data_IF_774266760072
#
_entry.id   IF_774266760072
#
_cell.length_a   1.000
_cell.length_b   1.000
_cell.length_c   1.000
_cell.angle_alpha   90.00
_cell.angle_beta   90.00
_cell.angle_gamma   90.00
#
_symmetry.space_group_name_H-M   'P 1'
#
loop_
_entity.id
_entity.type
_entity.pdbx_description
1 polymer ?
#
# COMPACT_ATOMS: atom_id res chain seq x y z
N UNK A 1 14.69 -12.50 14.82
CA UNK A 1 13.53 -11.55 14.19
C UNK A 1 14.42 -11.69 13.01
N UNK A 2 13.40 -11.71 11.84
CA UNK A 2 14.66 -11.36 10.62
C UNK A 2 14.37 -9.45 10.16
N UNK A 3 15.41 -9.33 9.94
CA UNK A 3 15.50 -7.65 10.03
C UNK A 3 15.83 -6.94 7.98
N UNK A 4 14.73 -6.89 7.21
CA UNK A 4 14.10 -7.04 6.01
C UNK A 4 15.41 -4.92 5.64
N UNK A 5 16.22 -5.07 5.07
CA UNK A 5 16.93 -3.50 4.85
C UNK A 5 15.94 -3.38 3.29
N UNK A 6 16.33 -1.69 3.60
CA UNK A 6 15.23 -0.80 2.57
C UNK A 6 15.99 -1.61 1.11
N UNK A 7 14.77 -1.50 -0.07
CA UNK A 7 15.08 -1.90 -1.02
C UNK A 7 16.39 -0.51 -1.69
N UNK A 8 16.82 -0.66 -2.81
CA UNK A 8 17.77 -0.08 -3.71
C UNK A 8 16.70 0.76 -4.26
N UNK A 9 16.66 2.09 -5.00
CA UNK A 9 16.08 3.07 -5.90
C UNK A 9 15.53 1.84 -7.28
N UNK A 10 16.54 1.94 -7.71
CA UNK A 10 16.69 1.02 -9.09
C UNK A 10 15.26 -0.13 -8.24
N UNK A 11 15.45 -1.11 -7.55
CA UNK A 11 14.87 -1.85 -7.51
C UNK A 11 13.19 -1.91 -6.94
N UNK A 12 13.36 -0.53 -5.94
CA UNK A 12 11.63 -0.21 -6.32
C UNK A 12 11.15 0.15 -7.51
N UNK A 13 11.50 1.26 -8.19
CA UNK A 13 11.46 1.73 -9.77
C UNK A 13 11.19 0.39 -10.63
N UNK A 14 11.56 -0.50 -10.64
CA UNK A 14 11.83 -1.86 -11.59
C UNK A 14 9.95 -2.46 -11.20
N UNK A 15 10.02 -2.64 -9.72
CA UNK A 15 8.24 -3.27 -9.13
C UNK A 15 7.60 -2.12 -9.37
N UNK A 16 7.51 -0.47 -8.93
CA UNK A 16 6.35 0.03 -9.54
C UNK A 16 6.06 -0.03 -11.07
N UNK A 17 6.99 -0.67 -12.04
CA UNK A 17 6.25 -0.79 -13.30
C UNK A 17 4.83 -1.86 -13.08
N UNK A 18 4.99 -2.67 -12.51
CA UNK A 18 3.90 -3.58 -12.49
C UNK A 18 2.77 -3.21 -11.30
N UNK A 19 3.06 -2.16 -10.58
CA UNK A 19 2.38 -1.70 -9.14
C UNK A 19 1.56 -0.42 -10.43
N UNK A 20 0.60 -0.72 -11.50
CA UNK A 20 -0.04 0.82 -11.72
C UNK A 20 -1.07 1.26 -11.07
N UNK A 21 -0.79 2.66 -11.14
CA UNK A 21 -1.21 3.57 -10.16
C UNK A 21 -0.35 4.17 -8.88
N UNK A 22 0.40 3.21 -8.40
CA UNK A 22 1.22 3.33 -7.45
C UNK A 22 2.37 4.22 -7.56
N UNK A 23 2.48 5.84 -6.44
CA UNK A 23 3.05 6.51 -6.68
C UNK A 23 4.51 6.54 -5.98
N UNK A 24 5.68 6.82 -5.67
CA UNK A 24 6.55 6.63 -4.97
C UNK A 24 6.76 8.36 -4.48
N UNK A 25 7.08 8.63 -2.93
CA UNK A 25 7.40 9.74 -2.51
C UNK A 25 8.08 9.62 -0.83
N UNK A 26 9.45 9.56 -1.36
CA UNK A 26 10.18 9.34 -0.42
C UNK A 26 10.32 8.03 -0.14
N UNK A 27 10.47 7.64 1.14
CA UNK A 27 10.00 6.67 1.56
C UNK A 27 8.72 5.94 1.67
N UNK A 28 7.81 6.40 0.70
CA UNK A 28 6.34 6.02 0.57
C UNK A 28 6.56 5.36 -0.54
N UNK A 29 4.97 4.51 -0.58
CA UNK A 29 4.67 4.39 -1.89
C UNK A 29 3.12 4.41 -1.40
N UNK A 30 2.24 5.71 -2.61
CA UNK A 30 1.12 5.68 -1.99
C UNK A 30 -0.06 5.57 -3.72
N UNK A 31 -1.21 5.17 -3.36
CA UNK A 31 -2.38 5.16 -4.39
C UNK A 31 -3.77 5.47 -3.72
N UNK A 32 -4.34 6.14 -4.76
CA UNK A 32 -5.68 6.55 -4.26
C UNK A 32 -6.62 5.63 -5.36
N UNK A 33 -8.14 5.36 -4.31
CA UNK A 33 -8.54 4.43 -5.36
C UNK A 33 -10.18 5.03 -4.81
N UNK A 34 -10.87 5.26 -6.23
CA UNK A 34 -12.15 5.92 -6.56
C UNK A 34 -12.69 4.38 -6.58
N UNK A 35 -13.67 4.04 -5.40
CA UNK A 35 -14.66 3.17 -4.77
C UNK A 35 -15.87 3.09 -5.36
N UNK A 36 -16.64 4.32 -5.75
CA UNK A 36 -17.43 4.29 -6.48
C UNK A 36 -18.84 5.35 -5.43
N UNK A 37 -18.48 4.87 -4.07
CA UNK A 37 -19.34 5.49 -3.40
C UNK A 37 -18.78 5.60 -1.81
N UNK A 38 -19.31 6.12 -0.58
CA UNK A 38 -18.78 6.26 0.78
C UNK A 38 -19.10 4.71 1.28
N UNK A 39 -19.37 4.22 0.96
CA UNK A 39 -20.33 2.73 1.46
C UNK A 39 -19.09 1.78 1.14
N UNK A 40 -18.95 1.95 -0.48
CA UNK A 40 -17.83 1.42 -1.13
C UNK A 40 -16.36 1.76 -0.82
N UNK A 41 -16.02 2.90 -0.45
CA UNK A 41 -15.02 3.07 0.09
C UNK A 41 -14.50 2.50 1.83
N UNK A 42 -15.73 2.30 2.29
CA UNK A 42 -15.67 1.68 3.98
C UNK A 42 -15.79 0.02 3.85
N UNK A 43 -16.07 -0.28 2.55
CA UNK A 43 -16.11 -1.65 2.65
C UNK A 43 -14.82 -2.35 1.86
N UNK A 44 -14.01 -1.41 1.00
CA UNK A 44 -12.88 -1.77 0.75
C UNK A 44 -11.51 -1.02 1.72
N UNK A 45 -11.76 -0.17 2.96
CA UNK A 45 -11.07 -0.02 3.73
C UNK A 45 -10.99 -1.22 4.99
N UNK A 46 -12.03 -1.88 5.21
CA UNK A 46 -12.54 -3.39 5.63
C UNK A 46 -11.10 -3.89 5.34
N UNK A 47 -11.77 -4.42 3.72
CA UNK A 47 -10.82 -5.38 3.28
C UNK A 47 -9.29 -5.19 3.66
N UNK A 48 -8.64 -4.04 2.91
CA UNK A 48 -7.48 -3.45 3.40
C UNK A 48 -6.89 -3.90 4.70
N UNK A 49 -7.81 -4.16 5.96
CA UNK A 49 -7.57 -3.68 7.43
C UNK A 49 -7.24 -5.21 7.61
N UNK A 50 -7.90 -5.87 6.77
CA UNK A 50 -7.69 -7.64 7.15
C UNK A 50 -6.58 -8.02 6.25
N UNK A 51 -6.35 -7.05 5.19
CA UNK A 51 -5.09 -7.59 4.44
C UNK A 51 -3.54 -7.05 5.25
N UNK A 52 -4.25 -6.16 5.90
CA UNK A 52 -2.55 -5.44 6.68
C UNK A 52 -2.76 -6.20 8.01
N UNK A 53 -3.75 -6.66 8.69
CA UNK A 53 -3.63 -7.93 9.98
C UNK A 53 -2.96 -8.68 9.64
N UNK A 54 -2.97 -9.62 8.46
CA UNK A 54 -2.49 -11.15 8.04
C UNK A 54 -0.94 -10.70 7.95
N UNK A 55 -0.83 -9.54 7.30
CA UNK A 55 0.61 -9.35 6.76
C UNK A 55 1.46 -9.05 8.06
N UNK A 56 1.12 -8.22 9.22
CA UNK A 56 1.52 -7.33 10.56
C UNK A 56 2.26 -6.49 9.56
N UNK A 57 1.64 -5.53 8.67
CA UNK A 57 2.15 -4.54 7.78
C UNK A 57 1.22 -3.49 7.88
N UNK A 58 0.97 -2.19 8.67
CA UNK A 58 -0.30 -1.49 8.64
C UNK A 58 -0.11 -0.14 7.70
N UNK A 59 -0.79 -0.20 6.52
CA UNK A 59 -0.62 1.10 6.08
C UNK A 59 -1.49 2.56 6.63
N UNK A 60 -0.78 3.38 6.14
CA UNK A 60 -2.36 4.76 6.71
C UNK A 60 -3.37 4.64 5.32
N UNK A 61 -4.31 4.92 6.07
CA UNK A 61 -5.54 4.76 4.98
C UNK A 61 -6.01 6.48 5.57
N UNK A 62 -6.59 7.18 4.38
CA UNK A 62 -7.13 8.57 4.58
C UNK A 62 -8.25 8.14 3.42
N UNK A 63 -9.57 8.51 4.24
CA UNK A 63 -10.44 8.50 3.67
C UNK A 63 -11.33 9.51 3.28
N UNK A 64 -11.58 9.60 1.96
CA UNK A 64 -12.19 11.48 1.55
C UNK A 64 -13.76 11.04 0.48
N UNK A 65 -14.79 10.69 1.04
CA UNK A 65 -16.00 10.40 0.25
C UNK A 65 -15.65 8.80 -0.02
N UNK A 66 -15.66 8.95 -1.52
CA UNK A 66 -15.33 7.67 -2.37
C UNK A 66 -13.97 7.39 -2.48
N UNK A 67 -13.29 8.22 -2.08
CA UNK A 67 -11.70 8.02 -2.54
C UNK A 67 -11.01 7.48 -1.12
N UNK A 68 -10.27 5.95 -1.56
CA UNK A 68 -9.59 5.89 -0.23
C UNK A 68 -7.78 6.09 -0.87
N UNK A 69 -7.00 7.21 -0.04
CA UNK A 69 -5.91 7.48 -0.04
C UNK A 69 -5.00 6.01 0.32
N UNK A 70 -4.38 5.31 -0.13
CA UNK A 70 -3.45 4.33 0.99
C UNK A 70 -1.75 4.89 0.50
N UNK A 71 -1.25 4.81 1.91
CA UNK A 71 0.37 4.92 1.69
C UNK A 71 0.80 3.80 2.63
N UNK A 72 2.05 3.17 2.00
CA UNK A 72 3.00 2.21 2.55
C UNK A 72 4.07 2.20 2.76
N UNK A 73 4.94 2.14 3.67
CA UNK A 73 6.30 2.31 4.00
C UNK A 73 6.74 1.07 5.25
N UNK A 74 7.73 0.91 5.16
CA UNK A 74 8.42 -0.11 6.68
C UNK A 74 8.90 0.45 7.52
N UNK A 75 8.37 1.48 8.41
CA UNK A 75 9.00 2.54 9.64
C UNK A 75 10.47 1.76 10.52
N UNK A 76 10.17 0.33 10.41
CA UNK A 76 11.10 -0.29 11.06
C UNK A 76 12.59 0.24 10.51
N UNK A 77 12.31 -0.07 9.16
CA UNK A 77 13.51 0.08 8.09
C UNK A 77 13.95 1.20 7.17
N UNK A 78 12.95 2.42 8.20
CA UNK A 78 13.64 3.47 7.27
C UNK A 78 13.66 3.39 5.80
N UNK A 79 12.50 3.12 5.20
CA UNK A 79 13.02 3.05 3.85
C UNK A 79 11.65 2.09 3.00
N UNK A 80 11.14 1.73 1.91
CA UNK A 80 10.21 0.84 1.25
C UNK A 80 11.07 -0.67 1.36
N UNK A 81 9.88 -2.20 1.65
CA UNK A 81 11.09 -3.39 1.49
C UNK A 81 9.91 -4.03 0.71
N UNK A 82 10.27 -5.61 0.42
CA UNK A 82 8.71 -5.94 0.02
C UNK A 82 7.82 -6.18 0.58
N UNK A 83 7.79 -5.46 2.08
CA UNK A 83 6.62 -6.12 2.99
C UNK A 83 5.96 -4.91 2.15
N UNK A 84 6.28 -3.61 1.61
CA UNK A 84 4.89 -2.54 1.19
C UNK A 84 4.45 -3.31 -0.28
N UNK A 85 5.62 -3.41 -1.55
CA UNK A 85 5.05 -4.15 -2.64
C UNK A 85 4.48 -5.32 -2.33
N UNK A 86 4.67 -5.99 -1.53
CA UNK A 86 3.98 -7.83 -1.64
C UNK A 86 2.02 -7.31 -1.16
N UNK A 87 1.85 -6.26 0.04
CA UNK A 87 0.67 -5.76 0.41
C UNK A 87 -0.38 -4.89 -0.65
N UNK A 88 0.57 -4.04 -1.46
CA UNK A 88 0.33 -3.22 -2.40
C UNK A 88 -0.19 -4.25 -3.75
N UNK A 89 0.41 -5.20 -4.03
CA UNK A 89 -0.01 -6.54 -4.88
C UNK A 89 -1.90 -6.65 -4.39
N UNK A 90 -1.32 -7.22 -2.90
CA UNK A 90 -2.73 -7.64 -2.67
C UNK A 90 -3.57 -7.11 -2.28
N UNK A 91 -3.68 -5.86 -2.19
CA UNK A 91 -4.76 -4.48 -2.56
C UNK A 91 -5.54 -4.24 -3.70
N UNK A 92 -4.10 -4.35 -4.53
CA UNK A 92 -5.18 -4.26 -6.05
C UNK A 92 -6.01 -5.18 -6.01
N UNK A 93 -5.41 -6.76 -5.48
CA UNK A 93 -6.14 -7.46 -5.94
C UNK A 93 -7.90 -7.36 -5.43
N UNK A 94 -7.62 -6.38 -4.12
CA UNK A 94 -9.17 -6.52 -4.08
C UNK A 94 -10.25 -6.09 -4.89
N UNK A 95 -9.78 -5.28 -5.98
CA UNK A 95 -11.08 -4.34 -7.53
C UNK A 95 -11.66 -3.40 -6.77
N UNK A 96 -11.35 -2.67 -6.38
CA UNK A 96 -11.83 -1.50 -6.41
C UNK A 96 -11.58 -0.61 -7.44
#
# INVERSE_FOLDING_TARGET
>A
MVVMPPLADAEISAALVALTGWVRGGDEIVKTFDCGSFAGAIAFVVQVGFLAERADHHPDIDVRWREVRIALTTHSEHGLTNRDLDLATEIDGIGA
#
